data_IF_547613620761
#
_entry.id   IF_547613620761
#
_cell.length_a   1.000
_cell.length_b   1.000
_cell.length_c   1.000
_cell.angle_alpha   90.00
_cell.angle_beta   90.00
_cell.angle_gamma   90.00
#
_symmetry.space_group_name_H-M   'P 1'
#
loop_
_entity.id
_entity.type
_entity.pdbx_description
1 polymer ?
#
# COMPACT_ATOMS: atom_id res chain seq x y z
N UNK A 1 -11.36 10.62 -11.20
CA UNK A 1 -10.16 9.77 -10.59
C UNK A 1 -9.46 10.78 -9.58
N UNK A 2 -9.85 10.90 -8.32
CA UNK A 2 -9.06 12.13 -7.44
C UNK A 2 -8.13 11.44 -6.76
N UNK A 3 -8.01 10.38 -6.36
CA UNK A 3 -6.99 9.91 -5.86
C UNK A 3 -5.50 9.57 -6.54
N UNK A 4 -5.76 9.52 -7.97
CA UNK A 4 -4.00 9.64 -9.08
C UNK A 4 -4.41 10.11 -9.63
N UNK A 5 -4.71 11.95 -9.19
CA UNK A 5 -4.63 12.96 -9.45
C UNK A 5 -3.49 13.57 -8.67
N UNK A 6 -3.68 13.04 -7.11
CA UNK A 6 -2.91 13.78 -6.25
C UNK A 6 -1.55 12.75 -6.11
N UNK A 7 -1.03 11.76 -6.75
CA UNK A 7 0.09 11.21 -6.87
C UNK A 7 1.44 12.63 -7.10
N UNK A 8 0.75 12.87 -8.10
CA UNK A 8 1.76 14.29 -8.30
C UNK A 8 2.33 15.44 -7.54
N UNK A 9 1.47 15.66 -5.92
CA UNK A 9 1.82 17.07 -5.17
C UNK A 9 1.76 15.87 -3.85
N UNK A 10 1.43 14.83 -3.34
CA UNK A 10 0.64 14.55 -1.94
C UNK A 10 1.66 13.73 -1.38
N UNK A 11 2.50 14.12 -0.11
CA UNK A 11 3.35 13.97 0.80
C UNK A 11 2.74 12.35 1.46
N UNK A 12 2.11 12.25 1.34
CA UNK A 12 1.13 11.25 2.17
C UNK A 12 -0.41 9.92 1.41
N UNK A 13 -0.73 8.88 0.85
CA UNK A 13 -1.42 8.41 0.24
C UNK A 13 -2.43 8.01 1.31
N UNK A 14 -4.05 7.88 1.03
CA UNK A 14 -4.86 6.75 1.39
C UNK A 14 -5.16 5.50 0.15
N UNK A 15 -4.84 4.17 1.19
CA UNK A 15 -4.88 3.06 0.55
C UNK A 15 -5.47 1.84 1.21
N UNK A 16 -6.46 1.18 0.40
CA UNK A 16 -7.01 -0.43 0.81
C UNK A 16 -6.10 -1.06 1.25
N UNK A 17 -5.82 -0.98 2.25
CA UNK A 17 -5.12 -2.28 3.54
C UNK A 17 -5.58 -4.13 3.06
N UNK A 18 -6.59 -4.10 3.38
CA UNK A 18 -7.42 -5.31 2.21
C UNK A 18 -7.31 -5.55 1.12
N UNK A 19 -7.15 -4.75 0.45
CA UNK A 19 -6.68 -5.08 -0.93
C UNK A 19 -5.23 -5.44 -0.82
N UNK A 20 -4.35 -5.13 -0.27
CA UNK A 20 -2.71 -5.39 -0.08
C UNK A 20 -2.53 -6.85 0.95
N UNK A 21 -3.32 -6.70 1.66
CA UNK A 21 -3.41 -8.41 2.37
C UNK A 21 -3.98 -9.52 1.24
N UNK A 22 -5.10 -9.14 0.11
CA UNK A 22 -5.68 -10.26 -0.48
C UNK A 22 -4.24 -11.00 -1.89
N UNK A 23 -3.80 -9.54 -1.96
CA UNK A 23 -2.82 -9.64 -2.97
C UNK A 23 -1.65 -10.20 -2.20
N UNK A 24 -1.29 -9.57 -1.07
CA UNK A 24 -0.26 -11.00 -0.78
C UNK A 24 -0.31 -12.01 -0.46
N UNK A 25 -1.54 -12.42 -0.23
CA UNK A 25 -1.72 -13.75 -0.08
C UNK A 25 -1.68 -14.53 -1.21
N UNK A 26 -2.71 -13.78 -1.91
CA UNK A 26 -2.52 -14.63 -2.99
C UNK A 26 -1.19 -15.41 -3.94
N UNK A 27 -0.41 -14.00 -3.85
CA UNK A 27 1.40 -14.29 -4.17
C UNK A 27 2.16 -15.28 -2.84
N UNK A 28 1.10 -15.66 -1.83
CA UNK A 28 1.79 -17.18 -0.94
C UNK A 28 2.63 -16.24 -0.41
N UNK A 29 2.64 -14.90 -0.11
CA UNK A 29 3.83 -13.85 0.78
C UNK A 29 2.94 -13.90 2.61
N UNK A 30 4.08 -13.86 2.91
CA UNK A 30 3.68 -13.57 4.65
C UNK A 30 4.51 -12.05 4.77
N UNK A 31 3.87 -11.72 5.95
CA UNK A 31 4.60 -10.46 6.06
C UNK A 31 5.97 -9.53 5.86
N UNK A 32 6.43 -10.92 6.52
CA UNK A 32 8.18 -10.89 6.47
C UNK A 32 8.66 -11.10 5.11
N UNK A 33 7.92 -11.46 4.48
CA UNK A 33 8.71 -11.14 2.59
C UNK A 33 8.41 -9.93 1.91
N UNK A 34 7.12 -9.98 2.29
CA UNK A 34 6.93 -8.37 2.17
C UNK A 34 7.64 -7.56 2.13
N UNK A 35 7.96 -7.46 4.04
CA UNK A 35 9.25 -6.52 4.58
C UNK A 35 9.96 -6.36 3.82
N UNK A 36 11.02 -7.39 3.63
CA UNK A 36 12.27 -7.88 3.04
C UNK A 36 12.13 -7.61 1.73
N UNK A 37 11.20 -7.74 0.49
CA UNK A 37 11.27 -7.29 -0.72
C UNK A 37 10.96 -5.59 -0.58
N UNK A 38 10.11 -5.00 0.15
CA UNK A 38 9.84 -3.62 0.03
C UNK A 38 10.75 -2.67 1.35
N UNK A 39 11.40 -3.45 1.91
CA UNK A 39 12.83 -2.88 2.49
C UNK A 39 11.29 -2.17 3.72
N UNK A 40 9.88 -2.28 3.56
CA UNK A 40 9.44 -1.64 5.11
C UNK A 40 9.10 -2.60 6.02
N UNK A 41 9.21 -2.22 7.08
CA UNK A 41 9.02 -2.62 8.50
C UNK A 41 7.81 -3.77 8.51
N UNK A 42 7.50 -4.84 8.97
CA UNK A 42 6.69 -5.93 9.13
C UNK A 42 5.75 -5.00 9.65
N UNK A 43 5.87 -4.30 10.73
CA UNK A 43 4.82 -3.30 11.94
C UNK A 43 3.55 -2.36 10.72
N UNK A 44 4.77 -1.37 9.63
CA UNK A 44 4.06 -0.76 9.12
C UNK A 44 2.95 -1.80 8.37
N UNK A 45 3.75 -2.68 7.20
CA UNK A 45 2.63 -3.06 6.59
C UNK A 45 1.95 -3.48 7.68
N UNK A 46 1.34 -4.35 8.54
CA UNK A 46 0.47 -4.94 9.13
C UNK A 46 -0.44 -3.87 9.76
N UNK A 47 0.12 -2.17 10.22
CA UNK A 47 -0.61 -1.64 10.52
C UNK A 47 -1.25 -0.93 8.89
N UNK A 48 -1.67 -0.53 8.21
CA UNK A 48 -1.62 -0.56 6.76
C UNK A 48 -2.59 -1.59 6.47
N UNK A 49 -2.58 -3.06 6.17
CA UNK A 49 -2.97 -3.76 6.18
C UNK A 49 -4.73 -4.16 7.18
N UNK A 50 -4.05 -3.56 8.47
CA UNK A 50 -5.43 -3.18 9.33
C UNK A 50 -5.92 -2.08 9.12
N UNK A 51 -6.05 -1.10 8.06
CA UNK A 51 -6.54 0.41 7.60
C UNK A 51 -6.46 1.27 9.49
N UNK A 52 -5.12 0.61 9.78
CA UNK A 52 -5.14 1.65 11.23
C UNK A 52 -4.10 2.80 10.44
N UNK A 53 -3.16 2.77 9.51
CA UNK A 53 -3.17 3.94 9.08
C UNK A 53 -3.28 4.53 7.75
N UNK A 54 -4.36 5.50 8.20
CA UNK A 54 -4.70 6.31 6.94
C UNK A 54 -3.88 7.73 6.06
N UNK A 55 -2.69 7.54 6.82
CA UNK A 55 -2.18 8.72 6.07
C UNK A 55 -0.55 8.23 5.77
N UNK A 56 -0.12 7.62 4.98
CA UNK A 56 0.88 7.09 5.07
C UNK A 56 2.07 7.56 3.52
N UNK A 57 3.05 7.63 3.90
CA UNK A 57 4.08 8.47 3.09
C UNK A 57 4.31 7.55 1.75
N UNK A 58 3.91 8.45 0.65
CA UNK A 58 3.92 8.20 -0.93
C UNK A 58 5.14 7.00 -0.58
N UNK A 59 6.70 7.77 -0.46
CA UNK A 59 7.64 6.52 -0.87
C UNK A 59 7.33 5.43 0.10
N UNK A 60 6.75 5.24 1.03
CA UNK A 60 6.67 3.88 1.54
C UNK A 60 5.50 3.03 0.95
N UNK A 61 4.32 3.51 0.48
CA UNK A 61 3.17 2.68 -0.71
C UNK A 61 3.82 2.05 -2.07
N UNK A 62 5.16 3.09 -2.46
CA UNK A 62 5.44 3.02 -3.24
C UNK A 62 6.45 1.49 -3.51
N UNK A 63 7.48 1.77 -2.43
CA UNK A 63 8.64 0.51 -2.14
C UNK A 63 7.29 -0.79 -2.03
N UNK A 64 6.16 -1.26 -1.40
CA UNK A 64 5.62 -1.95 -1.06
C UNK A 64 4.61 -2.34 -2.61
N UNK A 65 4.50 -1.36 -3.55
CA UNK A 65 3.44 -1.36 -4.81
C UNK A 65 4.51 -1.76 -5.62
N UNK A 66 5.99 -1.17 -5.95
CA UNK A 66 7.37 -2.12 -6.45
C UNK A 66 7.57 -3.26 -6.16
N UNK A 67 7.54 -3.74 -4.68
CA UNK A 67 8.14 -5.19 -4.60
C UNK A 67 6.65 -6.27 -4.78
N UNK A 68 5.80 -5.82 -5.02
CA UNK A 68 4.62 -6.31 -5.34
C UNK A 68 4.30 -5.93 -7.33
N UNK A 69 5.10 -5.60 -7.65
CA UNK A 69 5.14 -5.53 -9.28
C UNK A 69 4.12 -4.53 -9.59
N UNK A 70 3.05 -3.89 -8.73
CA UNK A 70 1.38 -3.42 -9.08
C UNK A 70 1.94 -1.66 -9.11
N UNK A 71 0.86 -1.53 -9.56
CA UNK A 71 0.59 0.28 -9.82
C UNK A 71 0.40 0.93 -8.37
N UNK A 72 0.95 1.43 -7.84
CA UNK A 72 -0.26 2.39 -6.34
C UNK A 72 -1.11 2.66 -6.76
N UNK A 73 -2.16 3.31 -8.14
CA UNK A 73 -3.34 3.36 -7.70
C UNK A 73 -4.26 1.90 -7.65
N UNK A 74 -3.69 1.19 -8.09
CA UNK A 74 -4.60 -0.30 -7.38
C UNK A 74 -4.82 -0.50 -6.19
N UNK A 75 -3.58 0.26 -5.62
CA UNK A 75 -4.08 0.33 -3.89
C UNK A 75 -5.10 1.49 -3.69
N UNK A 76 -4.97 2.66 -4.21
CA UNK A 76 -5.83 3.86 -4.01
C UNK A 76 -7.53 3.53 -3.63
N UNK A 77 -7.48 3.60 -2.80
CA UNK A 77 -9.14 3.68 -2.01
C UNK A 77 -9.68 5.14 -2.84
N UNK A 78 -10.71 4.23 -3.80
CA UNK A 78 -11.89 5.11 -4.31
C UNK A 78 -13.16 5.30 -3.51
N UNK A 79 -13.07 6.30 -2.02
CA UNK A 79 -14.35 7.03 -1.60
C UNK A 79 -14.88 7.47 -2.90
N UNK A 80 -15.66 6.98 -3.82
CA UNK A 80 -16.88 7.16 -4.39
C UNK A 80 -18.05 7.52 -3.39
N UNK A 81 -18.13 8.31 -2.88
CA UNK A 81 -19.66 8.77 -2.40
C UNK A 81 -20.06 9.87 -4.15
#
# INVERSE_FOLDING_TARGET
>A
MKCIQKIKHEKYLEIDGVKLKLFRLSRGWNLTRLALESGVTRKTIGEIEKGKKTNIRFSTINEIANALEIKIEFFCTQNEM
#
